data_IF_870321445549
#
_entry.id   IF_870321445549
#
_cell.length_a   1.000
_cell.length_b   1.000
_cell.length_c   1.000
_cell.angle_alpha   90.00
_cell.angle_beta   90.00
_cell.angle_gamma   90.00
#
_symmetry.space_group_name_H-M   'P 1'
#
loop_
_entity.id
_entity.type
_entity.pdbx_description
1 polymer ?
#
# COMPACT_ATOMS: atom_id res chain seq x y z
N UNK A 1 -12.13 26.13 55.63
CA UNK A 1 -11.95 26.27 53.66
C UNK A 1 -10.21 25.55 53.31
N UNK A 2 -9.24 25.97 53.97
CA UNK A 2 -8.24 25.48 54.44
C UNK A 2 -8.25 23.82 54.29
N UNK A 3 -8.62 23.40 55.14
CA UNK A 3 -8.68 21.68 54.66
C UNK A 3 -8.94 21.09 53.61
N UNK A 4 -9.92 22.03 52.87
CA UNK A 4 -10.47 21.30 51.70
C UNK A 4 -9.56 21.65 50.77
N UNK A 5 -9.00 22.70 50.72
CA UNK A 5 -7.93 22.96 49.89
C UNK A 5 -6.56 22.19 49.60
N UNK A 6 -6.33 21.88 50.84
CA UNK A 6 -5.51 20.89 51.14
C UNK A 6 -5.43 19.45 50.45
N UNK A 7 -7.15 19.03 50.74
CA UNK A 7 -7.08 17.61 50.32
C UNK A 7 -7.43 17.49 48.50
N UNK A 8 -8.37 19.03 48.32
CA UNK A 8 -8.18 18.76 47.03
C UNK A 8 -6.88 19.00 46.19
N UNK A 9 -5.52 19.52 46.36
CA UNK A 9 -4.15 19.89 46.26
C UNK A 9 -3.36 18.45 45.99
N UNK A 10 -3.92 17.73 47.27
CA UNK A 10 -3.32 16.32 47.02
C UNK A 10 -3.71 14.82 46.76
N UNK A 11 -5.14 15.12 46.02
CA UNK A 11 -5.65 14.41 44.93
C UNK A 11 -5.47 14.76 43.97
N UNK A 12 -5.24 16.02 43.04
CA UNK A 12 -4.35 16.41 42.18
C UNK A 12 -3.33 16.08 41.64
N UNK A 13 -1.80 16.40 43.21
CA UNK A 13 -0.69 15.93 42.59
C UNK A 13 -1.03 13.75 42.65
N UNK A 14 -1.59 13.48 43.57
CA UNK A 14 -1.99 12.19 43.30
C UNK A 14 -1.99 11.34 42.22
N UNK A 15 -3.18 12.13 41.62
CA UNK A 15 -3.84 12.07 40.38
C UNK A 15 -2.98 11.79 38.77
N UNK A 16 -1.77 13.03 39.41
CA UNK A 16 -0.94 13.44 38.11
C UNK A 16 0.14 12.22 38.23
N UNK A 17 0.54 11.96 39.52
CA UNK A 17 1.62 10.91 39.31
C UNK A 17 1.23 9.23 38.93
N UNK A 18 -0.31 9.20 39.22
CA UNK A 18 -0.63 7.70 39.34
C UNK A 18 -0.97 8.26 37.44
N UNK A 19 -1.18 9.04 36.68
CA UNK A 19 -1.51 9.17 35.49
C UNK A 19 0.07 9.09 34.59
N UNK A 20 1.23 9.40 35.18
CA UNK A 20 2.49 9.37 34.80
C UNK A 20 2.77 8.22 34.48
N UNK A 21 2.84 7.46 35.97
CA UNK A 21 2.81 6.19 35.85
C UNK A 21 2.43 5.18 34.91
N UNK A 22 0.50 5.57 35.00
CA UNK A 22 -0.05 4.84 34.00
C UNK A 22 0.70 4.95 32.47
N UNK A 23 0.92 6.02 32.00
CA UNK A 23 1.61 6.59 31.02
C UNK A 23 3.04 5.96 30.55
N UNK A 24 4.08 5.69 31.79
CA UNK A 24 5.34 5.34 31.79
C UNK A 24 5.11 3.65 31.45
N UNK A 25 4.27 2.56 32.29
CA UNK A 25 3.90 1.55 32.08
C UNK A 25 3.42 1.29 31.01
N UNK A 26 2.38 1.72 30.17
CA UNK A 26 1.86 1.80 28.54
C UNK A 26 2.90 1.94 27.64
N UNK A 27 3.81 2.76 27.73
CA UNK A 27 5.01 2.69 27.05
C UNK A 27 6.11 2.20 27.18
N UNK A 28 5.71 0.98 28.25
CA UNK A 28 7.55 0.00 28.37
C UNK A 28 6.14 -0.89 28.13
N UNK A 29 5.03 -1.54 28.14
CA UNK A 29 4.88 -2.54 27.45
C UNK A 29 4.52 -2.96 26.14
N UNK A 30 4.05 -1.30 25.10
CA UNK A 30 4.05 -0.97 24.19
C UNK A 30 5.48 -1.69 23.36
N UNK A 31 6.75 -0.63 24.13
CA UNK A 31 7.85 -1.44 23.47
C UNK A 31 8.69 -2.86 23.95
N UNK A 32 7.97 -3.71 24.75
CA UNK A 32 7.89 -4.69 24.98
C UNK A 32 7.57 -5.29 23.60
N UNK A 33 5.59 -5.40 23.18
CA UNK A 33 5.35 -5.97 22.33
C UNK A 33 6.33 -6.13 20.65
N UNK A 34 6.34 -4.63 20.87
CA UNK A 34 6.74 -3.97 19.45
C UNK A 34 7.87 -4.49 19.24
N UNK A 35 9.22 -4.95 19.88
CA UNK A 35 10.24 -6.01 19.86
C UNK A 35 9.91 -7.68 19.45
N UNK A 36 8.34 -8.06 19.32
CA UNK A 36 8.42 -9.56 19.47
C UNK A 36 7.60 -9.77 17.80
N UNK A 37 7.33 -8.44 17.39
CA UNK A 37 6.98 -8.58 16.06
C UNK A 37 7.28 -8.13 14.82
N UNK A 38 7.00 -8.28 13.61
CA UNK A 38 8.05 -8.50 12.19
C UNK A 38 7.51 -6.68 12.31
N UNK A 39 8.31 -6.13 11.58
CA UNK A 39 8.88 -4.82 11.01
C UNK A 39 7.72 -4.47 10.80
N UNK A 40 6.88 -4.86 9.71
CA UNK A 40 5.82 -4.30 8.67
C UNK A 40 4.57 -3.97 9.84
N UNK A 41 4.30 -4.69 10.64
CA UNK A 41 3.51 -4.42 11.89
C UNK A 41 4.01 -3.20 12.87
N UNK A 42 5.38 -2.87 13.17
CA UNK A 42 5.84 -2.39 13.87
C UNK A 42 5.68 -0.31 13.63
N UNK A 43 5.55 -0.54 12.39
CA UNK A 43 4.81 0.67 12.33
C UNK A 43 3.76 1.09 12.61
N UNK A 44 2.55 0.24 12.19
CA UNK A 44 1.01 0.29 12.33
C UNK A 44 0.98 0.36 13.85
N UNK A 45 1.64 -0.96 15.02
CA UNK A 45 1.46 -0.65 16.49
C UNK A 45 1.77 1.27 16.34
N UNK A 46 2.83 1.68 16.26
CA UNK A 46 3.60 2.68 16.52
C UNK A 46 2.66 3.75 16.36
N UNK A 47 2.00 3.65 15.38
CA UNK A 47 0.82 4.70 15.23
C UNK A 47 0.01 4.83 15.76
N UNK A 48 -0.44 3.60 16.53
CA UNK A 48 -1.78 3.25 17.16
C UNK A 48 -2.16 4.15 18.36
N UNK A 49 -3.52 4.61 17.95
CA UNK A 49 -3.59 5.16 19.53
C UNK A 49 -3.61 4.21 20.96
N UNK A 50 -3.19 4.80 21.93
CA UNK A 50 -3.24 3.70 23.15
C UNK A 50 -4.58 4.44 23.60
N UNK A 51 -5.06 3.22 23.98
CA UNK A 51 -6.69 3.42 24.97
C UNK A 51 -6.84 2.11 25.35
N UNK A 52 -7.84 2.62 26.65
CA UNK A 52 -7.99 1.58 27.54
C UNK A 52 -7.12 0.71 27.93
N UNK A 53 -6.04 0.21 27.53
CA UNK A 53 -4.78 -0.60 28.07
C UNK A 53 -3.53 -0.05 27.27
N UNK A 54 -3.32 -0.88 26.08
CA UNK A 54 -2.15 -0.87 25.48
C UNK A 54 -2.07 0.08 23.58
N UNK A 55 -2.54 -0.54 23.04
CA UNK A 55 -3.47 -0.06 21.79
C UNK A 55 -4.80 -0.38 21.66
N UNK A 56 -5.39 0.63 21.22
CA UNK A 56 -6.88 0.97 21.57
C UNK A 56 -7.55 0.05 20.71
N UNK A 57 -9.14 0.35 21.25
CA UNK A 57 -9.96 -0.88 20.25
C UNK A 57 -9.96 -0.93 18.63
N UNK A 58 -9.49 0.28 18.08
CA UNK A 58 -9.11 0.36 16.62
C UNK A 58 -7.82 -0.39 16.00
N UNK A 59 -7.60 -0.97 17.08
CA UNK A 59 -6.16 -1.32 16.05
C UNK A 59 -6.37 -2.71 15.06
N UNK A 60 -7.08 -3.02 15.75
CA UNK A 60 -7.63 -4.93 14.66
C UNK A 60 -8.18 -3.98 13.04
N UNK A 61 -8.78 -2.76 13.42
CA UNK A 61 -9.35 -1.99 11.86
C UNK A 61 -7.88 -1.12 11.45
N UNK A 62 -6.98 -1.17 12.34
CA UNK A 62 -5.79 -0.48 11.70
C UNK A 62 -5.06 -1.45 10.90
N UNK A 63 -4.57 -2.54 11.74
CA UNK A 63 -4.12 -3.35 10.65
C UNK A 63 -4.87 -3.79 9.50
N UNK A 64 -5.81 -4.09 9.43
CA UNK A 64 -7.17 -4.46 8.48
C UNK A 64 -6.68 -3.27 7.22
N UNK A 65 -6.25 -2.25 7.45
CA UNK A 65 -6.34 -0.92 6.75
C UNK A 65 -4.92 -0.96 6.09
N UNK A 66 -3.75 -1.34 7.24
CA UNK A 66 -2.36 -1.19 6.70
C UNK A 66 -2.28 -2.23 5.49
N UNK A 67 -2.95 -3.77 5.90
CA UNK A 67 -2.46 -4.65 4.75
C UNK A 67 -3.05 -4.59 3.48
N UNK A 68 -4.22 -3.68 3.55
CA UNK A 68 -5.18 -3.00 2.02
C UNK A 68 -4.17 -2.20 1.81
N UNK A 69 -3.53 -1.29 2.28
CA UNK A 69 -2.44 -0.45 1.59
C UNK A 69 -0.90 -1.11 1.20
N UNK A 70 -0.71 -1.91 2.15
CA UNK A 70 0.28 -3.10 1.32
C UNK A 70 0.23 -3.54 0.27
N UNK A 71 -1.08 -4.70 -0.10
CA UNK A 71 -1.78 -5.09 -0.83
C UNK A 71 -1.80 -3.91 -2.33
N UNK A 72 -2.37 -3.12 -2.05
CA UNK A 72 -2.18 -1.84 -3.24
C UNK A 72 -1.37 -1.76 -4.04
N UNK A 73 -0.56 -0.90 -2.83
CA UNK A 73 1.27 -1.20 -3.37
C UNK A 73 1.60 -2.16 -4.13
N UNK A 74 2.02 -3.34 -3.58
CA UNK A 74 2.05 -4.38 -4.39
C UNK A 74 1.75 -4.13 -5.87
N UNK A 75 0.26 -4.13 -5.74
CA UNK A 75 -0.04 -4.60 -7.07
C UNK A 75 0.01 -3.36 -8.19
N UNK A 76 0.37 -1.98 -7.59
CA UNK A 76 0.91 -0.79 -8.62
C UNK A 76 2.36 -1.13 -8.92
N UNK A 77 2.96 -1.95 -8.15
CA UNK A 77 4.59 -2.13 -8.50
C UNK A 77 4.61 -3.23 -9.25
N UNK A 78 3.38 -4.19 -9.47
CA UNK A 78 3.67 -5.03 -10.54
C UNK A 78 4.22 -4.78 -12.09
N UNK A 79 4.97 -4.72 -12.60
CA UNK A 79 5.49 -4.07 -13.50
C UNK A 79 4.81 -4.73 -14.57
N UNK A 80 3.67 -3.65 -15.74
CA UNK A 80 3.34 -4.46 -16.66
C UNK A 80 3.68 -5.62 -17.41
N UNK A 81 2.96 -6.59 -17.28
CA UNK A 81 2.58 -8.12 -18.01
C UNK A 81 2.92 -7.58 -19.26
N UNK A 82 4.39 -7.64 -19.70
CA UNK A 82 5.24 -7.55 -21.12
C UNK A 82 4.03 -8.40 -21.67
N UNK A 83 2.87 -7.85 -22.74
CA UNK A 83 1.93 -8.99 -23.21
C UNK A 83 3.09 -9.48 -24.44
N UNK A 84 3.21 -10.84 -24.25
CA UNK A 84 4.50 -11.65 -25.38
C UNK A 84 3.81 -10.87 -26.71
N UNK A 85 4.92 -10.48 -27.62
CA UNK A 85 4.36 -9.91 -28.49
C UNK A 85 4.07 -10.80 -29.62
N UNK A 86 2.66 -11.06 -29.75
CA UNK A 86 1.62 -11.85 -30.26
C UNK A 86 2.59 -11.77 -31.64
N UNK A 87 3.09 -12.90 -32.07
CA UNK A 87 3.56 -12.97 -33.46
C UNK A 87 2.92 -11.69 -34.50
N UNK A 88 3.88 -10.95 -34.67
CA UNK A 88 4.08 -9.85 -36.18
C UNK A 88 2.24 -10.46 -36.91
N UNK A 89 1.50 -10.42 -36.75
CA UNK A 89 0.35 -10.62 -37.38
C UNK A 89 0.57 -9.04 -38.37
N UNK A 90 0.91 -9.39 -39.91
CA UNK A 90 0.85 -8.26 -40.93
C UNK A 90 1.67 -7.38 -41.31
N UNK A 91 3.26 -7.88 -40.56
CA UNK A 91 4.14 -7.15 -41.43
C UNK A 91 4.98 -7.26 -42.59
N UNK A 92 4.01 -8.19 -43.38
CA UNK A 92 4.20 -8.30 -44.92
C UNK A 92 2.44 -7.88 -45.07
N UNK A 93 2.69 -6.29 -46.02
CA UNK A 93 1.13 -6.20 -46.54
C UNK A 93 0.88 -7.20 -47.49
N UNK A 94 -0.09 -6.65 -48.24
CA UNK A 94 -0.30 -7.45 -49.37
C UNK A 94 0.13 -7.28 -50.67
N UNK A 95 0.59 -8.55 -51.32
CA UNK A 95 1.27 -8.59 -52.65
C UNK A 95 1.14 -7.60 -53.22
N UNK A 96 2.33 -6.48 -53.59
CA UNK A 96 1.81 -5.75 -54.75
C UNK A 96 1.51 -6.46 -56.23
N UNK A 97 0.09 -6.56 -56.31
CA UNK A 97 0.12 -7.32 -58.34
C UNK A 97 0.91 -6.54 -58.85
N UNK A 98 2.10 -7.19 -59.28
CA UNK A 98 2.93 -6.86 -60.51
C UNK A 98 2.03 -7.55 -61.75
N UNK A 99 1.24 -6.14 -62.15
CA UNK A 99 0.34 -7.05 -63.57
C UNK A 99 1.51 -6.58 -64.44
N UNK A 100 1.81 -7.89 -64.62
CA UNK A 100 2.60 -8.20 -66.16
C UNK A 100 2.44 -7.55 -67.10
N UNK A 101 2.12 -6.46 -67.16
CA UNK A 101 1.90 -6.10 -68.69
C UNK A 101 2.04 -7.40 -69.93
N UNK A 102 1.58 -7.58 -70.27
CA UNK A 102 1.51 -8.72 -71.50
C UNK A 102 1.75 -7.70 -72.81
N UNK A 103 2.48 -8.08 -73.70
CA UNK A 103 2.99 -7.35 -74.72
C UNK A 103 2.12 -7.57 -75.66
N UNK A 104 1.35 -6.64 -76.16
CA UNK A 104 0.21 -6.77 -77.24
C UNK A 104 1.03 -6.81 -78.31
N UNK A 105 0.81 -7.98 -78.90
CA UNK A 105 0.77 -8.47 -79.78
C UNK A 105 0.04 -7.58 -81.26
N UNK A 106 0.62 -6.85 -82.19
CA UNK A 106 0.06 -6.08 -83.20
C UNK A 106 -0.10 -6.54 -84.17
N UNK A 107 -1.31 -6.66 -85.20
CA UNK A 107 -1.25 -7.80 -86.70
C UNK A 107 -0.32 -7.66 -87.62
N UNK A 108 0.40 -8.75 -87.59
CA UNK A 108 1.21 -8.98 -88.59
C UNK A 108 0.63 -8.29 -90.34
N UNK A 109 0.98 -7.64 -90.78
CA UNK A 109 0.83 -7.43 -92.40
C UNK A 109 1.15 -7.60 -92.89
N UNK A 110 0.12 -8.65 -93.99
CA UNK A 110 0.41 -9.38 -95.09
C UNK A 110 0.67 -8.48 -96.51
N UNK A 111 1.44 -9.18 -97.25
CA UNK A 111 1.91 -7.74 -98.32
C UNK A 111 0.48 -6.94 -99.16
#
# INVERSE_FOLDING_TARGET
VESRMFMAENISNSSRLLSNQIFVQTNIRRSLVSNLLNEKLKDTLQNSVSDNLLFGSTLIEDIKCAKEVQKSKSDLQKPPKVRDKTKHLNWKGPAANSQRSFPQAGPMRTR
#
